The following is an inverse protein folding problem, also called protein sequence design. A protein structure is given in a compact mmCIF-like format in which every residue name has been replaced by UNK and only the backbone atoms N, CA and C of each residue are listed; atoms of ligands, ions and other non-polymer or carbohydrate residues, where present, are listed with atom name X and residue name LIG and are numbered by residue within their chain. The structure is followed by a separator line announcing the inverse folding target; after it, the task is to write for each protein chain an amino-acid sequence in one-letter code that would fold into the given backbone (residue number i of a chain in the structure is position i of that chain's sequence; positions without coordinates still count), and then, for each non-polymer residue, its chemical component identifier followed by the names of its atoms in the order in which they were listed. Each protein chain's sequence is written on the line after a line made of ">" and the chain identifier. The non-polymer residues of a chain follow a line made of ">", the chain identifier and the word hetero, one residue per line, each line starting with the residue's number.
data_IF_407652538255
#
_entry.id   IF_407652538255
#
_cell.length_a   1.000
_cell.length_b   1.000
_cell.length_c   1.000
_cell.angle_alpha   90.00
_cell.angle_beta   90.00
_cell.angle_gamma   90.00
#
_symmetry.space_group_name_H-M   'P 1'
#
loop_
_entity.id
_entity.type
_entity.pdbx_description
1 polymer ?
#
# COMPACT_ATOMS: atom_id res chain seq x y z
N UNK A 1 15.42 -8.79 0.28
CA UNK A 1 15.41 -7.23 -0.16
C UNK A 1 13.95 -7.23 -0.66
N UNK A 2 13.44 -6.03 -1.10
CA UNK A 2 11.88 -6.32 -1.21
C UNK A 2 11.76 -5.91 -2.42
N UNK A 3 11.06 -6.36 -3.32
CA UNK A 3 10.77 -6.47 -4.45
C UNK A 3 9.51 -5.63 -4.78
N UNK A 4 9.55 -4.93 -6.33
CA UNK A 4 8.81 -3.80 -6.43
C UNK A 4 8.26 -4.48 -7.58
N UNK A 5 6.92 -4.77 -7.80
CA UNK A 5 6.06 -5.08 -9.00
C UNK A 5 5.32 -3.97 -9.42
N UNK A 6 5.20 -3.40 -11.12
CA UNK A 6 3.74 -2.75 -11.26
C UNK A 6 2.56 -3.99 -11.66
N UNK A 7 1.94 -3.38 -11.06
CA UNK A 7 0.22 -3.59 -11.03
C UNK A 7 -0.24 -2.76 -11.71
N UNK A 8 -2.04 -3.28 -12.13
CA UNK A 8 -2.90 -2.56 -12.70
C UNK A 8 -4.64 -2.67 -12.50
N UNK A 9 -4.67 -1.36 -11.43
CA UNK A 9 -6.55 -0.94 -10.94
C UNK A 9 -7.31 -1.86 -12.27
N UNK A 10 -8.91 -2.45 -12.47
CA UNK A 10 -9.75 -2.37 -13.09
C UNK A 10 -9.48 -1.45 -14.04
N UNK A 11 -9.63 0.03 -13.04
CA UNK A 11 -9.98 1.22 -14.20
C UNK A 11 -8.99 1.49 -14.76
N UNK A 12 -7.80 0.76 -14.93
CA UNK A 12 -6.64 1.27 -16.10
C UNK A 12 -5.43 1.75 -15.36
N UNK A 13 -5.72 2.22 -14.04
CA UNK A 13 -4.55 2.66 -12.91
C UNK A 13 -3.31 2.03 -13.13
N UNK A 14 -2.24 2.26 -13.39
CA UNK A 14 -0.77 1.69 -13.23
C UNK A 14 -0.33 1.72 -11.40
N UNK A 15 -0.13 1.35 -10.53
CA UNK A 15 0.34 1.04 -9.56
C UNK A 15 1.51 0.50 -9.00
N UNK A 16 2.19 0.82 -8.48
CA UNK A 16 3.53 0.05 -7.70
C UNK A 16 3.09 -1.18 -6.31
N UNK A 17 3.97 -1.41 -6.44
CA UNK A 17 3.73 -2.63 -5.19
C UNK A 17 5.18 -3.43 -4.66
N UNK A 18 5.15 -2.80 -3.25
CA UNK A 18 5.76 -3.55 -2.86
C UNK A 18 6.15 -4.64 -1.93
N UNK A 19 6.36 -5.73 -2.64
CA UNK A 19 6.51 -7.21 -1.80
C UNK A 19 7.59 -7.31 -0.74
N UNK A 20 7.04 -8.12 0.32
CA UNK A 20 8.15 -8.57 1.37
C UNK A 20 8.27 -7.14 2.20
N UNK A 21 7.69 -5.57 2.32
CA UNK A 21 7.95 -4.80 2.81
C UNK A 21 7.77 -4.94 4.59
N UNK A 22 9.00 -4.80 4.91
CA UNK A 22 9.01 -5.09 6.71
C UNK A 22 8.16 -3.85 7.33
N UNK A 23 8.00 -2.66 6.64
CA UNK A 23 7.49 -1.57 7.12
C UNK A 23 5.86 -1.32 6.92
N UNK A 24 5.19 -2.31 6.10
CA UNK A 24 3.77 -1.94 5.04
C UNK A 24 3.45 -1.93 6.82
N UNK A 25 1.90 -1.02 6.47
CA UNK A 25 1.02 -1.48 7.03
C UNK A 25 -0.11 -2.47 7.57
N UNK A 26 0.38 -3.55 6.12
CA UNK A 26 -0.19 -4.34 6.38
C UNK A 26 0.59 -5.76 6.61
N UNK A 27 -0.20 -6.63 7.22
CA UNK A 27 0.21 -7.77 8.14
C UNK A 27 0.99 -8.69 6.71
N UNK A 28 0.36 -8.74 5.18
CA UNK A 28 1.16 -9.88 4.59
C UNK A 28 2.11 -9.07 3.78
N UNK A 29 2.85 -8.00 4.37
CA UNK A 29 4.23 -7.53 3.76
C UNK A 29 3.96 -7.02 2.47
N UNK A 30 2.55 -6.87 2.23
CA UNK A 30 2.44 -5.91 0.71
C UNK A 30 1.81 -4.28 0.87
N UNK A 31 2.50 -3.84 -0.08
CA UNK A 31 2.57 -2.52 -0.04
C UNK A 31 2.23 -1.40 -0.91
N UNK A 32 0.77 -1.38 -1.27
CA UNK A 32 0.85 -0.81 -3.07
C UNK A 32 1.32 0.73 -2.32
N UNK A 33 1.71 1.36 -3.71
CA UNK A 33 1.74 2.61 -3.80
C UNK A 33 2.22 3.79 -5.50
N UNK A 34 2.29 4.77 -5.27
CA UNK A 34 2.05 5.68 -6.44
C UNK A 34 3.62 6.18 -6.40
N UNK A 35 4.40 5.90 -7.26
CA UNK A 35 5.89 6.09 -7.20
C UNK A 35 6.22 7.72 -7.47
N UNK A 36 4.88 8.53 -8.18
CA UNK A 36 4.80 9.72 -8.66
C UNK A 36 4.03 10.47 -7.83
N UNK A 37 3.46 10.00 -7.01
CA UNK A 37 2.29 11.01 -5.84
C UNK A 37 3.24 10.67 -4.30
N UNK A 38 4.74 10.41 -4.81
CA UNK A 38 6.23 10.68 -3.52
C UNK A 38 6.53 12.20 -3.67
N UNK A 39 5.88 13.25 -3.86
CA UNK A 39 5.95 14.56 -3.53
C UNK A 39 6.38 14.91 -1.98
N UNK A 40 7.54 15.53 -2.14
CA UNK A 40 8.19 15.86 -0.84
C UNK A 40 7.86 14.90 0.79
N UNK A 41 8.93 14.39 1.14
CA UNK A 41 8.65 14.11 2.75
C UNK A 41 7.45 14.66 3.84
N UNK A 42 6.59 14.56 3.90
CA UNK A 42 5.12 14.57 4.69
C UNK A 42 5.47 15.04 5.91
N UNK A 43 5.90 16.94 6.55
CA UNK A 43 6.29 17.07 7.45
C UNK A 43 5.05 17.62 8.78
N UNK A 44 5.44 17.52 9.67
CA UNK A 44 3.74 17.78 10.77
C UNK A 44 5.25 18.64 11.90
N UNK A 45 4.36 19.51 12.08
CA UNK A 45 5.21 20.49 13.54
C UNK A 45 3.91 19.83 14.64
N UNK A 46 4.95 18.90 15.92
CA UNK A 46 4.11 18.64 16.92
C UNK A 46 5.04 18.69 17.88
N UNK A 47 4.55 19.40 19.04
CA UNK A 47 5.54 19.71 20.27
C UNK A 47 6.36 21.01 20.03
N UNK A 48 6.35 21.66 18.63
CA UNK A 48 7.92 22.55 18.19
C UNK A 48 8.85 21.71 17.73
N UNK A 49 8.47 20.53 17.28
CA UNK A 49 9.51 19.34 16.73
C UNK A 49 8.90 19.43 15.16
N UNK A 50 9.98 19.37 13.98
CA UNK A 50 9.23 19.22 13.18
C UNK A 50 9.56 17.53 12.82
N UNK A 51 8.15 16.75 12.72
CA UNK A 51 9.10 15.51 12.57
C UNK A 51 8.31 14.99 10.69
N UNK A 52 9.46 14.87 9.97
CA UNK A 52 9.23 14.06 8.88
C UNK A 52 9.30 12.70 8.38
N UNK A 53 7.91 12.26 8.04
CA UNK A 53 7.45 10.94 8.00
C UNK A 53 8.25 10.48 6.27
N UNK A 54 8.97 9.70 6.77
CA UNK A 54 9.49 8.85 5.64
C UNK A 54 8.17 7.80 5.23
N UNK A 55 8.21 8.35 3.45
CA UNK A 55 7.36 8.07 2.66
C UNK A 55 7.75 6.56 2.71
N UNK A 56 8.78 5.57 3.04
CA UNK A 56 9.24 4.44 2.66
C UNK A 56 8.14 3.50 4.09
N UNK A 57 7.08 3.48 4.32
CA UNK A 57 6.29 2.87 5.30
C UNK A 57 4.24 3.35 4.68
N UNK A 58 4.35 4.20 4.01
CA UNK A 58 2.93 4.98 3.61
C UNK A 58 2.60 4.09 2.65
N UNK A 59 1.41 3.07 3.26
CA UNK A 59 0.34 2.33 2.11
C UNK A 59 -0.71 2.61 1.60
N UNK A 60 -0.88 2.97 0.38
CA UNK A 60 -2.40 2.89 -0.08
C UNK A 60 -3.04 1.74 0.04
N UNK A 61 -4.16 2.41 0.18
CA UNK A 61 -5.11 1.83 0.14
C UNK A 61 -6.53 1.89 -0.82
N UNK A 62 -6.40 2.86 -1.85
CA UNK A 62 -7.26 3.34 -2.83
C UNK A 62 -7.04 3.49 -3.79
N UNK A 63 -7.24 3.58 -5.08
CA UNK A 63 -6.76 3.82 -6.62
C UNK A 63 -7.15 5.43 -6.11
N UNK A 64 -6.18 6.06 -7.17
CA UNK A 64 -5.87 7.52 -6.54
C UNK A 64 -6.91 7.74 -8.51
N UNK A 65 -7.48 7.16 -9.20
CA UNK A 65 -8.62 7.24 -10.18
C UNK A 65 -10.13 7.14 -9.89
N UNK A 66 -10.27 5.76 -9.90
CA UNK A 66 -11.39 5.44 -9.68
C UNK A 66 -11.73 5.37 -7.91
N UNK A 67 -11.30 5.95 -6.82
CA UNK A 67 -11.19 5.57 -5.56
C UNK A 67 -11.87 4.30 -5.19
N UNK A 68 -11.92 3.24 -6.31
CA UNK A 68 -11.77 1.82 -5.44
C UNK A 68 -10.46 1.38 -4.32
N UNK A 69 -10.84 0.25 -3.59
CA UNK A 69 -10.21 -0.77 -2.88
C UNK A 69 -9.23 -1.20 -3.68
N UNK A 70 -8.03 -0.99 -2.89
CA UNK A 70 -6.84 -2.01 -4.07
C UNK A 70 -7.01 -3.21 -3.53
N UNK A 71 -7.57 -3.12 -2.52
CA UNK A 71 -7.47 -4.65 -1.93
C UNK A 71 -8.29 -5.81 -2.99
N UNK A 72 -9.66 -5.12 -3.63
CA UNK A 72 -10.75 -5.52 -4.43
C UNK A 72 -10.22 -5.83 -5.95
N UNK A 73 -9.39 -4.48 -6.57
CA UNK A 73 -9.59 -3.77 -8.02
C UNK A 73 -8.27 -3.80 -8.69
N UNK A 74 -6.81 -4.85 -7.69
CA UNK A 74 -6.08 -4.69 -7.49
C UNK A 74 -5.65 -6.58 -7.41
N UNK A 75 -5.47 -7.35 -8.54
CA UNK A 75 -5.15 -8.77 -7.64
C UNK A 75 -3.71 -9.25 -6.89
N UNK A 76 -2.58 -8.04 -7.73
CA UNK A 76 -1.38 -8.04 -6.84
C UNK A 76 -1.69 -7.45 -5.23
N UNK A 77 -2.41 -6.58 -5.13
CA UNK A 77 -2.86 -6.11 -3.72
C UNK A 77 -3.26 -6.66 -3.07
N UNK A 78 -4.56 -7.48 -3.28
CA UNK A 78 -5.49 -8.57 -2.73
C UNK A 78 -4.60 -8.90 -0.97
N UNK A 79 -5.20 -8.71 0.24
CA UNK A 79 -5.36 -9.09 0.80
C UNK A 79 -5.26 -10.62 1.14
N UNK A 80 -4.04 -11.38 1.98
CA UNK A 80 -3.96 -12.81 2.06
C UNK A 80 -4.69 -12.69 3.13
N UNK A 81 -5.50 -13.49 2.65
CA UNK A 81 -6.63 -14.13 3.90
C UNK A 81 -6.04 -15.39 4.48
N UNK A 82 -5.53 -14.73 5.65
CA UNK A 82 -5.01 -16.34 6.48
C UNK A 82 -6.13 -17.32 6.29
N UNK A 83 -6.00 -18.10 6.37
CA UNK A 83 -7.06 -18.96 6.15
C UNK A 83 -7.13 -19.80 8.19
N UNK A 84 -7.26 -18.86 8.33
CA UNK A 84 -7.64 -19.52 10.21
C UNK A 84 -9.18 -18.46 10.09
N UNK A 85 -10.35 -19.51 9.38
CA UNK A 85 -11.66 -19.84 10.44
C UNK A 85 -12.25 -20.32 9.28
N UNK A 86 -12.65 -20.18 7.96
CA UNK A 86 -13.77 -21.31 7.47
C UNK A 86 -13.83 -23.07 8.44
N UNK A 87 -13.94 -23.41 9.41
CA UNK A 87 -14.69 -24.06 9.73
C UNK A 87 -16.36 -24.15 9.03
N UNK A 88 -16.55 -24.70 7.90
CA UNK A 88 -17.61 -24.85 7.66
C UNK A 88 -17.66 -26.78 8.48
N UNK A 89 -19.07 -26.23 9.51
CA UNK A 89 -19.43 -27.61 10.07
C UNK A 89 -20.88 -27.31 10.31
#
# INVERSE_FOLDING_TARGET
>A
MAEIIQATCECGEQISIELNCKRAARKDGKRPFYPDENVEPWSVVKDGERIHYSQSGVTTFRCRRCGGWLGDTVSEAKFEISDRGLNHG
#
